data_IF_873704500017
#
_entry.id   IF_873704500017
#
_cell.length_a   1.000
_cell.length_b   1.000
_cell.length_c   1.000
_cell.angle_alpha   90.00
_cell.angle_beta   90.00
_cell.angle_gamma   90.00
#
_symmetry.space_group_name_H-M   'P 1'
#
loop_
_entity.id
_entity.type
_entity.pdbx_description
1 polymer ?
#
# COMPACT_ATOMS: atom_id res chain seq x y z
N UNK A 1 -75.87 7.55 -16.77
CA UNK A 1 -74.88 6.55 -16.63
C UNK A 1 -73.49 7.11 -16.94
N UNK A 2 -72.94 7.25 -15.89
CA UNK A 2 -71.23 7.45 -16.13
C UNK A 2 -70.48 5.98 -15.34
N UNK A 3 -69.57 5.29 -15.48
CA UNK A 3 -69.35 4.72 -14.61
C UNK A 3 -68.75 5.04 -13.32
N UNK A 4 -68.46 4.34 -12.10
CA UNK A 4 -67.59 4.86 -10.61
C UNK A 4 -66.75 4.19 -11.23
N UNK A 5 -65.26 5.02 -10.62
CA UNK A 5 -64.04 4.74 -10.08
C UNK A 5 -63.65 3.88 -9.05
N UNK A 6 -63.01 2.69 -9.88
CA UNK A 6 -62.53 1.64 -9.12
C UNK A 6 -60.82 2.24 -8.25
N UNK A 7 -60.95 2.55 -6.94
CA UNK A 7 -59.29 2.71 -6.36
C UNK A 7 -58.61 1.66 -5.94
N UNK A 8 -57.54 1.37 -6.20
CA UNK A 8 -56.47 0.40 -6.10
C UNK A 8 -55.87 0.15 -4.39
N UNK A 9 -56.58 -1.04 -4.06
CA UNK A 9 -56.44 -2.11 -2.51
C UNK A 9 -54.52 -1.61 -2.35
N UNK A 10 -54.48 -0.86 -1.56
CA UNK A 10 -53.16 -1.39 -0.36
C UNK A 10 -52.66 -2.30 -0.38
N UNK A 11 -51.11 -2.88 -0.53
CA UNK A 11 -50.65 -3.57 -0.20
C UNK A 11 -50.41 -3.55 1.80
N UNK A 12 -50.85 -4.78 2.52
CA UNK A 12 -50.89 -5.06 3.62
C UNK A 12 -49.18 -5.08 3.66
N UNK A 13 -48.71 -4.50 4.92
CA UNK A 13 -47.82 -4.74 5.12
C UNK A 13 -46.86 -5.65 5.74
N UNK A 14 -46.10 -6.70 5.43
CA UNK A 14 -45.78 -7.60 5.99
C UNK A 14 -45.14 -7.30 7.41
N UNK A 15 -45.53 -7.89 8.55
CA UNK A 15 -44.60 -7.87 9.89
C UNK A 15 -43.00 -7.55 9.92
N UNK A 16 -42.59 -7.14 10.60
CA UNK A 16 -41.34 -7.16 10.57
C UNK A 16 -40.49 -8.66 11.41
N UNK A 17 -39.57 -9.25 11.34
CA UNK A 17 -38.74 -10.59 12.19
C UNK A 17 -38.71 -9.85 13.34
N UNK A 18 -38.99 -10.62 13.92
CA UNK A 18 -38.37 -10.72 15.58
C UNK A 18 -37.56 -11.38 16.19
N UNK A 19 -36.38 -10.50 16.47
CA UNK A 19 -35.12 -10.72 16.97
C UNK A 19 -35.16 -11.91 17.69
N UNK A 20 -34.59 -12.74 17.49
CA UNK A 20 -34.46 -14.15 17.96
C UNK A 20 -33.08 -14.15 18.77
N UNK A 21 -32.91 -14.28 20.57
CA UNK A 21 -32.11 -14.06 20.62
C UNK A 21 -30.67 -14.75 20.69
N UNK A 22 -30.21 -14.24 19.73
CA UNK A 22 -28.56 -14.15 19.47
C UNK A 22 -27.77 -15.28 20.82
N UNK A 23 -27.27 -16.65 20.57
CA UNK A 23 -26.95 -17.57 21.14
C UNK A 23 -25.21 -17.19 21.17
N UNK A 24 -24.28 -16.92 22.25
CA UNK A 24 -23.07 -17.11 22.09
C UNK A 24 -22.21 -17.99 21.94
N UNK A 25 -21.11 -17.71 21.38
CA UNK A 25 -20.23 -19.54 20.64
C UNK A 25 -20.03 -20.16 21.75
N UNK A 26 -19.80 -19.73 22.70
CA UNK A 26 -19.68 -20.57 24.06
C UNK A 26 -21.38 -21.09 24.23
N UNK A 27 -22.53 -21.30 24.31
CA UNK A 27 -23.28 -21.43 24.21
C UNK A 27 -24.28 -22.75 23.29
N UNK A 28 -23.38 -21.95 22.03
CA UNK A 28 -23.81 -23.13 21.01
C UNK A 28 -22.86 -23.99 20.64
N UNK A 29 -21.49 -24.25 21.29
CA UNK A 29 -20.79 -25.47 20.74
C UNK A 29 -19.65 -25.85 22.94
N UNK A 30 -20.23 -25.00 23.80
CA UNK A 30 -19.62 -25.38 24.97
C UNK A 30 -18.76 -26.26 25.36
N UNK A 31 -19.05 -27.57 25.19
CA UNK A 31 -17.66 -29.11 25.41
C UNK A 31 -17.27 -28.26 24.44
N UNK A 32 -17.37 -28.42 23.08
CA UNK A 32 -15.76 -27.72 21.45
C UNK A 32 -14.87 -26.30 22.10
N UNK A 33 -16.19 -25.45 23.00
CA UNK A 33 -15.62 -24.34 22.93
C UNK A 33 -14.34 -24.33 24.43
N UNK A 34 -15.13 -25.06 25.40
CA UNK A 34 -14.16 -25.23 26.60
C UNK A 34 -12.65 -25.96 26.08
N UNK A 35 -12.61 -27.08 25.24
CA UNK A 35 -11.85 -28.00 25.34
C UNK A 35 -11.03 -26.81 23.99
N UNK A 36 -11.36 -25.91 23.59
CA UNK A 36 -10.09 -25.40 22.96
C UNK A 36 -9.70 -24.31 23.20
N UNK A 37 -10.25 -23.67 23.96
CA UNK A 37 -9.90 -22.67 24.85
C UNK A 37 -8.99 -23.23 26.15
N UNK A 38 -9.14 -24.57 26.86
CA UNK A 38 -8.66 -25.09 27.89
C UNK A 38 -7.06 -25.58 27.08
N UNK A 39 -7.27 -26.22 26.13
CA UNK A 39 -6.36 -27.29 25.44
C UNK A 39 -5.39 -25.71 24.83
N UNK A 40 -5.42 -24.30 25.00
CA UNK A 40 -4.75 -23.57 24.50
C UNK A 40 -4.29 -23.49 22.83
N UNK A 41 -5.19 -24.26 22.00
CA UNK A 41 -5.48 -24.67 20.67
C UNK A 41 -4.83 -23.40 19.60
N UNK A 42 -4.75 -22.50 19.86
CA UNK A 42 -4.53 -21.28 19.56
C UNK A 42 -3.96 -20.02 20.58
N UNK A 43 -2.92 -19.19 19.77
CA UNK A 43 -2.04 -18.34 20.65
C UNK A 43 -2.76 -17.29 21.57
N UNK A 44 -4.17 -17.02 20.98
CA UNK A 44 -4.97 -16.29 21.30
C UNK A 44 -6.69 -16.80 21.63
N UNK A 45 -6.74 -16.84 22.91
CA UNK A 45 -8.43 -17.48 23.43
C UNK A 45 -9.44 -16.15 22.89
N UNK A 46 -9.02 -15.45 22.09
CA UNK A 46 -9.84 -14.75 21.37
C UNK A 46 -10.56 -15.84 19.81
N UNK A 47 -9.44 -15.82 19.44
CA UNK A 47 -9.10 -16.54 17.89
C UNK A 47 -10.02 -17.48 17.28
N UNK A 48 -10.69 -18.15 18.23
CA UNK A 48 -11.67 -19.23 18.09
C UNK A 48 -13.57 -18.59 18.16
N UNK A 49 -13.42 -17.44 19.39
CA UNK A 49 -14.49 -16.73 19.65
C UNK A 49 -15.43 -15.92 18.22
N UNK A 50 -14.35 -15.79 17.50
CA UNK A 50 -14.13 -15.18 16.34
C UNK A 50 -14.42 -15.91 14.95
N UNK A 51 -14.53 -17.35 15.10
CA UNK A 51 -14.15 -18.52 13.90
C UNK A 51 -15.93 -18.78 13.83
N UNK A 52 -15.72 -18.68 12.50
CA UNK A 52 -17.44 -19.12 11.72
C UNK A 52 -17.49 -20.39 11.22
N UNK A 53 -18.79 -20.79 11.54
CA UNK A 53 -18.62 -22.33 11.27
C UNK A 53 -18.57 -22.52 9.40
N UNK A 54 -18.33 -23.60 9.19
CA UNK A 54 -18.11 -24.10 8.05
C UNK A 54 -19.49 -24.57 7.85
N UNK A 55 -19.99 -25.04 8.59
CA UNK A 55 -21.66 -25.75 8.37
C UNK A 55 -22.30 -25.76 9.41
N UNK A 56 -23.57 -26.05 9.61
CA UNK A 56 -24.58 -25.95 10.99
C UNK A 56 -23.90 -26.69 12.13
N UNK A 57 -23.88 -25.90 13.09
CA UNK A 57 -22.94 -26.43 14.68
C UNK A 57 -23.55 -27.46 15.38
N UNK A 58 -25.47 -28.30 15.01
CA UNK A 58 -25.46 -29.29 15.44
C UNK A 58 -24.76 -30.33 14.92
N UNK A 59 -24.46 -30.39 13.23
CA UNK A 59 -23.19 -31.15 13.00
C UNK A 59 -21.81 -31.29 13.44
N UNK A 60 -21.36 -29.94 13.35
CA UNK A 60 -19.97 -30.34 14.15
C UNK A 60 -20.32 -30.74 15.48
N UNK A 61 -20.81 -30.62 16.12
CA UNK A 61 -21.40 -30.95 17.40
C UNK A 61 -20.99 -32.49 17.49
N UNK A 62 -22.54 -32.89 16.67
CA UNK A 62 -22.31 -34.45 16.69
C UNK A 62 -21.33 -34.94 16.13
N UNK A 63 -20.28 -34.52 15.56
CA UNK A 63 -19.01 -34.98 15.07
C UNK A 63 -18.15 -34.93 16.18
N UNK A 64 -18.11 -34.20 16.47
CA UNK A 64 -16.98 -33.44 17.84
C UNK A 64 -17.53 -34.83 19.19
N UNK A 65 -18.85 -34.90 19.61
CA UNK A 65 -19.45 -35.53 20.36
C UNK A 65 -18.79 -37.06 20.02
N UNK A 66 -18.78 -37.59 18.91
CA UNK A 66 -18.45 -39.29 18.67
C UNK A 66 -16.98 -39.21 18.23
N UNK A 67 -15.86 -38.29 17.76
CA UNK A 67 -14.73 -37.91 17.72
C UNK A 67 -13.57 -37.88 19.03
N UNK A 68 -14.40 -36.89 19.52
CA UNK A 68 -13.66 -36.50 21.05
C UNK A 68 -12.11 -35.82 21.06
N UNK A 69 -11.28 -35.50 19.74
CA UNK A 69 -10.18 -34.79 19.51
C UNK A 69 -9.73 -34.02 20.66
N UNK A 70 -8.37 -34.19 20.60
CA UNK A 70 -7.30 -34.08 21.64
C UNK A 70 -6.20 -33.74 20.93
N UNK A 71 -5.31 -32.16 21.45
CA UNK A 71 -4.22 -31.48 21.03
C UNK A 71 -4.11 -31.28 19.57
N UNK A 72 -3.07 -31.78 18.68
CA UNK A 72 -3.32 -31.71 17.60
C UNK A 72 -4.62 -32.11 16.50
N UNK A 73 -5.00 -32.91 16.66
CA UNK A 73 -6.33 -33.26 16.54
C UNK A 73 -7.39 -32.87 16.65
N UNK A 74 -7.75 -31.46 18.03
CA UNK A 74 -8.23 -30.82 17.97
C UNK A 74 -8.31 -29.77 17.18
N UNK A 75 -7.05 -28.97 16.88
CA UNK A 75 -7.13 -28.08 15.99
C UNK A 75 -7.42 -28.10 14.31
N UNK A 76 -6.66 -29.71 14.21
CA UNK A 76 -7.53 -30.00 12.52
C UNK A 76 -8.85 -30.12 12.84
N UNK A 77 -9.70 -30.57 13.76
CA UNK A 77 -11.15 -30.90 14.03
C UNK A 77 -11.69 -28.82 13.55
N UNK A 78 -10.56 -28.61 14.44
CA UNK A 78 -11.89 -27.06 14.42
C UNK A 78 -11.26 -26.13 13.10
N UNK A 79 -10.18 -26.36 12.29
CA UNK A 79 -10.00 -25.74 11.11
C UNK A 79 -10.69 -26.62 9.86
N UNK A 80 -10.97 -27.49 9.82
CA UNK A 80 -11.75 -28.33 9.14
C UNK A 80 -13.05 -28.40 9.05
N UNK A 81 -13.75 -27.49 10.43
CA UNK A 81 -15.02 -27.27 10.61
C UNK A 81 -15.11 -25.60 10.69
N UNK A 82 -14.58 -25.10 11.11
CA UNK A 82 -14.97 -23.16 11.18
C UNK A 82 -13.47 -22.40 10.50
N UNK A 83 -13.78 -20.92 9.84
CA UNK A 83 -12.80 -20.35 9.20
C UNK A 83 -12.54 -19.80 10.42
N UNK A 84 -11.17 -19.68 10.80
CA UNK A 84 -10.39 -19.14 12.08
C UNK A 84 -9.94 -17.93 11.64
N UNK A 85 -10.22 -17.01 12.39
CA UNK A 85 -9.18 -15.80 11.54
C UNK A 85 -7.61 -16.09 12.11
N UNK A 86 -6.74 -15.16 11.09
CA UNK A 86 -5.56 -15.32 11.25
C UNK A 86 -4.75 -17.08 11.17
N UNK A 87 -5.54 -18.16 11.24
CA UNK A 87 -5.31 -19.59 10.57
C UNK A 87 -5.03 -19.81 9.41
N UNK A 88 -6.41 -19.35 8.69
CA UNK A 88 -7.07 -19.52 7.48
C UNK A 88 -6.62 -18.36 6.90
N UNK A 89 -6.58 -17.42 7.27
CA UNK A 89 -6.42 -16.01 6.88
C UNK A 89 -4.34 -15.93 5.92
N UNK A 90 -3.99 -16.96 6.64
CA UNK A 90 -2.49 -17.37 6.04
C UNK A 90 -3.22 -18.18 4.42
N UNK A 91 -2.59 -16.72 3.69
CA UNK A 91 -3.20 -16.72 1.97
C UNK A 91 -1.88 -18.04 2.13
N UNK A 92 -2.30 -19.62 1.21
CA UNK A 92 -1.38 -20.45 0.84
C UNK A 92 -0.66 -20.23 -0.51
N UNK A 93 0.02 -18.60 -0.62
CA UNK A 93 0.60 -18.41 -1.61
C UNK A 93 1.69 -17.89 -0.67
N UNK A 94 3.20 -18.40 -1.77
CA UNK A 94 4.56 -17.63 -1.37
C UNK A 94 4.40 -16.44 -0.97
N UNK A 95 5.40 -15.58 -0.20
CA UNK A 95 5.04 -13.59 0.14
C UNK A 95 4.99 -13.43 -1.34
N UNK A 96 6.15 -13.70 -2.08
CA UNK A 96 6.22 -12.93 -3.77
C UNK A 96 5.04 -12.95 -4.13
N UNK A 97 4.05 -14.18 -4.17
CA UNK A 97 3.08 -14.16 -5.18
C UNK A 97 1.83 -13.23 -4.53
N UNK A 98 1.81 -13.48 -3.15
CA UNK A 98 1.15 -12.04 -2.32
C UNK A 98 1.27 -11.04 -2.59
N UNK A 99 2.40 -10.64 -2.82
CA UNK A 99 3.50 -9.45 -3.17
C UNK A 99 2.82 -8.86 -4.58
N UNK A 100 3.23 -9.64 -5.52
CA UNK A 100 2.66 -9.26 -6.84
C UNK A 100 1.13 -9.49 -7.33
N UNK A 101 0.67 -9.88 -6.49
CA UNK A 101 -1.05 -9.56 -6.54
C UNK A 101 -1.43 -8.16 -5.91
N UNK A 102 -0.85 -7.86 -4.99
CA UNK A 102 -0.81 -6.17 -4.18
C UNK A 102 -1.17 -5.10 -5.45
N UNK A 103 0.10 -5.54 -6.38
CA UNK A 103 0.47 -4.30 -7.56
C UNK A 103 -0.81 -3.79 -8.08
N UNK A 104 -1.91 -4.66 -8.64
CA UNK A 104 -2.96 -3.98 -9.40
C UNK A 104 -3.73 -2.99 -8.33
N UNK A 105 -3.60 -3.53 -7.05
CA UNK A 105 -4.62 -2.88 -6.00
C UNK A 105 -3.58 -1.25 -5.75
N UNK A 106 -2.65 -1.94 -5.78
CA UNK A 106 -2.10 -0.34 -5.56
C UNK A 106 -1.54 0.86 -6.88
N UNK A 107 -1.74 0.54 -7.96
CA UNK A 107 -2.37 1.07 -8.72
C UNK A 107 -3.14 2.20 -8.80
N UNK A 108 -2.97 3.63 -9.03
CA UNK A 108 -4.25 4.68 -9.41
C UNK A 108 -3.64 5.01 -10.62
N UNK A 109 -4.53 5.17 -11.09
CA UNK A 109 -5.11 6.26 -12.52
C UNK A 109 -4.57 7.80 -12.45
N UNK A 110 -3.90 8.17 -13.87
CA UNK A 110 -4.66 9.80 -13.63
C UNK A 110 -5.57 9.94 -13.44
N UNK A 111 -5.80 11.13 -12.77
CA UNK A 111 -7.28 11.96 -12.46
C UNK A 111 -7.06 12.92 -12.86
N UNK A 112 -8.63 13.39 -13.52
CA UNK A 112 -8.69 15.11 -14.09
C UNK A 112 -8.45 15.94 -12.48
N UNK A 113 -7.49 17.11 -12.77
CA UNK A 113 -7.82 18.11 -11.65
C UNK A 113 -9.27 17.99 -11.29
N UNK A 114 -9.55 18.34 -9.87
CA UNK A 114 -10.65 18.86 -9.20
C UNK A 114 -10.36 19.93 -8.69
N UNK A 115 -11.32 21.11 -9.10
CA UNK A 115 -11.44 22.31 -8.06
C UNK A 115 -11.49 22.19 -6.98
N UNK A 116 -10.88 23.06 -6.34
CA UNK A 116 -10.25 23.07 -4.36
C UNK A 116 -9.78 21.73 -4.10
N UNK A 117 -9.52 20.91 -4.70
CA UNK A 117 -8.85 19.47 -4.42
C UNK A 117 -7.60 20.16 -3.50
N UNK A 118 -6.58 19.14 -2.76
CA UNK A 118 -5.18 19.08 -2.86
C UNK A 118 -4.87 18.10 -3.54
N UNK A 119 -5.16 17.63 -4.32
CA UNK A 119 -4.08 16.23 -5.29
C UNK A 119 -3.05 16.99 -6.34
N UNK A 120 -2.74 16.56 -6.48
CA UNK A 120 -1.52 17.48 -7.89
C UNK A 120 -1.58 16.40 -8.97
N UNK A 121 -2.21 16.37 -9.88
CA UNK A 121 -2.32 15.44 -11.33
C UNK A 121 -1.25 14.98 -11.83
N UNK A 122 -1.20 14.10 -11.86
CA UNK A 122 -0.13 13.05 -12.73
C UNK A 122 -0.31 12.38 -13.61
N UNK A 123 0.66 12.64 -14.89
CA UNK A 123 0.21 12.25 -15.93
C UNK A 123 0.03 10.64 -16.48
N UNK A 124 0.43 9.80 -15.63
CA UNK A 124 0.21 8.32 -16.15
C UNK A 124 -0.30 7.59 -15.00
N UNK A 125 -0.34 6.29 -14.75
CA UNK A 125 -0.20 5.55 -13.37
C UNK A 125 0.60 5.55 -12.82
N UNK A 126 0.22 5.24 -10.93
CA UNK A 126 1.48 4.89 -10.34
C UNK A 126 1.25 4.42 -9.51
N UNK A 127 1.86 3.90 -8.54
CA UNK A 127 1.46 3.40 -7.50
C UNK A 127 1.76 3.84 -5.84
N UNK A 128 0.84 3.51 -5.20
CA UNK A 128 0.97 4.30 -4.05
C UNK A 128 0.73 3.04 -2.72
N UNK A 129 1.68 3.88 -1.43
CA UNK A 129 2.11 2.94 -0.43
C UNK A 129 0.84 1.81 0.17
N UNK A 130 -0.20 2.08 -0.01
CA UNK A 130 -1.37 1.62 0.68
C UNK A 130 -2.03 1.95 1.74
N UNK A 131 -3.28 1.42 2.19
CA UNK A 131 -4.50 1.84 3.17
C UNK A 131 -4.84 3.71 3.26
N UNK A 132 -4.19 4.46 4.00
CA UNK A 132 -4.49 5.81 4.79
C UNK A 132 -3.55 6.93 3.76
N UNK A 133 -2.43 6.26 2.83
CA UNK A 133 -1.71 6.88 1.52
C UNK A 133 -2.44 7.00 0.55
N UNK A 134 -2.70 7.98 -0.13
CA UNK A 134 -3.77 8.16 -1.54
C UNK A 134 -3.00 8.92 -2.49
N UNK A 135 -1.56 9.10 -2.27
CA UNK A 135 -0.93 9.69 -3.25
C UNK A 135 0.33 8.55 -3.22
N UNK A 136 1.10 9.23 -4.21
CA UNK A 136 2.52 8.97 -4.64
C UNK A 136 3.52 9.48 -3.32
N UNK A 137 4.42 8.57 -2.88
CA UNK A 137 5.36 9.60 -2.52
C UNK A 137 7.02 9.17 -2.69
N UNK A 138 7.78 10.17 -2.66
CA UNK A 138 8.98 10.15 -3.87
C UNK A 138 9.70 9.00 -3.47
N UNK A 139 10.28 8.92 -2.10
CA UNK A 139 11.19 7.73 -1.91
C UNK A 139 10.50 6.50 -1.89
N UNK A 140 9.68 6.46 -1.18
CA UNK A 140 8.75 5.38 -1.12
C UNK A 140 8.39 4.77 -2.27
N UNK A 141 9.14 5.26 -3.67
CA UNK A 141 8.59 4.92 -4.55
C UNK A 141 9.59 4.14 -5.30
N UNK A 142 10.73 4.45 -4.97
CA UNK A 142 12.37 4.21 -5.53
C UNK A 142 12.11 2.69 -4.87
N UNK A 143 11.84 2.36 -3.67
CA UNK A 143 12.07 0.89 -3.00
C UNK A 143 10.84 0.18 -3.90
N UNK A 144 9.46 0.74 -3.82
CA UNK A 144 8.28 0.00 -4.85
C UNK A 144 8.67 -0.38 -6.70
N UNK A 145 9.53 0.34 -7.01
CA UNK A 145 10.02 0.63 -8.60
C UNK A 145 11.10 -0.77 -8.40
N UNK A 146 11.77 -0.65 -7.55
CA UNK A 146 12.83 -2.08 -7.31
C UNK A 146 11.94 -3.11 -7.56
N UNK A 147 11.09 -3.20 -6.46
CA UNK A 147 10.12 -4.67 -6.47
C UNK A 147 9.45 -4.96 -7.91
N UNK A 148 8.66 -3.78 -8.33
CA UNK A 148 8.22 -3.43 -9.89
C UNK A 148 9.16 -4.18 -10.77
N UNK A 149 9.94 -3.43 -11.01
CA UNK A 149 11.22 -4.04 -11.66
C UNK A 149 11.55 -5.78 -11.74
N UNK A 150 11.89 -6.11 -10.17
CA UNK A 150 11.38 -7.37 -10.23
C UNK A 150 10.78 -8.52 -10.47
N UNK A 151 9.73 -7.87 -10.91
CA UNK A 151 8.20 -8.60 -11.23
C UNK A 151 8.21 -8.19 -12.42
N UNK A 152 9.02 -7.94 -13.38
CA UNK A 152 8.59 -7.48 -14.75
C UNK A 152 7.59 -6.38 -15.35
N UNK A 153 7.13 -5.43 -14.42
CA UNK A 153 6.26 -4.26 -14.19
C UNK A 153 6.94 -3.03 -14.73
N UNK A 154 7.82 -3.07 -15.98
CA UNK A 154 8.55 -2.04 -16.47
C UNK A 154 7.78 -1.02 -17.13
N UNK A 155 6.49 -1.30 -17.75
CA UNK A 155 5.76 -0.67 -18.18
C UNK A 155 5.04 0.61 -16.98
N UNK A 156 4.89 0.05 -15.99
CA UNK A 156 4.89 0.71 -14.84
C UNK A 156 5.45 1.96 -13.98
N UNK A 157 7.15 1.05 -14.20
CA UNK A 157 8.28 2.06 -13.71
C UNK A 157 8.30 3.09 -15.02
N UNK A 158 8.06 2.91 -16.12
CA UNK A 158 8.33 4.01 -17.01
C UNK A 158 7.36 5.25 -16.77
N UNK A 159 6.24 4.75 -16.53
CA UNK A 159 4.62 5.76 -15.74
C UNK A 159 5.19 6.56 -14.80
N UNK A 160 5.83 6.14 -13.97
CA UNK A 160 6.40 6.46 -12.43
C UNK A 160 7.50 7.77 -12.51
N UNK A 161 8.54 7.14 -13.71
CA UNK A 161 9.44 8.20 -14.14
C UNK A 161 8.87 9.43 -14.83
N UNK A 162 7.62 9.22 -15.80
CA UNK A 162 7.16 10.04 -16.68
C UNK A 162 6.71 11.12 -15.77
N UNK A 163 5.79 10.69 -14.41
CA UNK A 163 4.80 11.52 -13.24
C UNK A 163 6.30 12.23 -12.66
N UNK A 164 7.03 11.59 -12.06
CA UNK A 164 8.45 12.06 -11.29
C UNK A 164 9.23 13.68 -11.91
N UNK A 165 9.53 13.40 -13.54
CA UNK A 165 9.49 14.09 -14.60
C UNK A 165 8.87 15.08 -14.48
N UNK A 166 7.34 14.75 -14.68
CA UNK A 166 6.21 16.07 -14.88
C UNK A 166 6.06 16.92 -13.41
N UNK A 167 6.71 16.21 -12.28
CA UNK A 167 6.90 17.08 -11.51
C UNK A 167 7.99 18.09 -11.25
N UNK A 168 8.71 17.64 -11.35
CA UNK A 168 9.80 18.28 -11.23
C UNK A 168 9.87 19.51 -12.56
N UNK A 169 9.33 18.88 -13.91
CA UNK A 169 9.28 20.54 -14.82
C UNK A 169 7.80 21.31 -14.20
N UNK A 170 6.68 20.84 -13.53
CA UNK A 170 5.59 21.95 -13.38
C UNK A 170 6.66 22.66 -12.06
N UNK A 171 6.83 22.17 -11.08
CA UNK A 171 7.22 22.69 -9.47
C UNK A 171 8.67 22.84 -9.34
N UNK A 172 9.72 22.31 -10.42
CA UNK A 172 11.17 22.56 -9.94
C UNK A 172 11.67 21.06 -8.81
N UNK A 173 10.60 20.85 -8.58
CA UNK A 173 11.72 19.29 -7.62
C UNK A 173 10.27 18.64 -7.68
N UNK A 174 10.82 16.88 -7.12
CA UNK A 174 9.76 16.47 -6.56
C UNK A 174 8.94 16.58 -5.40
N UNK A 175 7.69 17.06 -4.88
CA UNK A 175 7.64 17.20 -3.80
C UNK A 175 7.28 15.70 -2.83
N UNK A 176 7.11 16.13 -0.85
CA UNK A 176 7.09 15.04 -0.20
C UNK A 176 6.06 13.87 -0.85
N UNK A 177 4.81 14.14 -0.92
CA UNK A 177 3.90 13.78 -2.30
C UNK A 177 3.27 14.16 -3.10
N UNK A 178 2.12 13.94 -3.80
CA UNK A 178 1.33 14.83 -4.37
C UNK A 178 0.04 15.32 -4.56
N UNK A 179 0.71 16.23 -3.25
CA UNK A 179 -0.44 17.45 -2.59
C UNK A 179 -0.06 18.69 -2.30
N UNK A 180 -0.55 19.53 -3.18
CA UNK A 180 -0.51 21.61 -2.59
C UNK A 180 0.07 21.81 -1.96
N UNK A 181 -0.05 20.83 -0.34
CA UNK A 181 0.69 21.16 1.14
C UNK A 181 1.97 20.39 1.27
N UNK A 182 2.48 19.46 0.15
CA UNK A 182 3.93 19.08 0.27
C UNK A 182 4.53 19.94 -0.72
N UNK A 183 3.78 20.67 -1.24
CA UNK A 183 5.02 21.72 -2.75
C UNK A 183 5.97 22.55 -1.97
N UNK A 184 5.99 23.03 -0.53
CA UNK A 184 7.24 23.56 0.29
C UNK A 184 8.39 22.65 0.68
N UNK A 185 8.37 21.44 0.33
CA UNK A 185 9.20 20.59 0.47
C UNK A 185 9.51 19.39 0.09
N UNK A 186 10.65 18.63 -0.09
CA UNK A 186 10.69 17.37 -0.97
C UNK A 186 10.99 16.33 0.30
N UNK A 187 11.38 15.46 -0.52
CA UNK A 187 12.04 14.21 0.66
C UNK A 187 13.38 13.45 -0.15
N UNK A 188 14.07 12.73 0.60
CA UNK A 188 15.47 11.72 -0.08
C UNK A 188 15.15 11.95 -1.92
N UNK A 189 16.25 12.75 -2.45
CA UNK A 189 16.47 12.84 -3.67
C UNK A 189 17.03 11.45 -4.24
N UNK A 190 16.07 10.59 -4.93
CA UNK A 190 16.14 9.10 -5.37
C UNK A 190 15.85 9.06 -6.86
N UNK A 191 15.36 10.61 -7.59
CA UNK A 191 14.87 10.84 -9.05
C UNK A 191 16.11 9.67 -9.60
N UNK A 192 17.74 10.07 -9.25
CA UNK A 192 18.85 10.15 -10.38
C UNK A 192 18.95 8.72 -10.19
N UNK A 193 18.56 7.80 -9.01
CA UNK A 193 18.67 6.46 -9.14
C UNK A 193 17.50 5.63 -9.61
N UNK A 194 16.47 6.26 -9.90
CA UNK A 194 14.80 5.85 -10.23
C UNK A 194 15.54 5.98 -11.59
N UNK A 195 16.18 6.80 -12.32
CA UNK A 195 16.26 7.01 -13.63
C UNK A 195 16.73 5.19 -14.19
N UNK A 196 17.93 4.82 -13.23
CA UNK A 196 18.85 3.57 -13.57
C UNK A 196 17.73 2.50 -13.82
N UNK A 197 16.82 2.38 -13.03
CA UNK A 197 15.11 1.90 -13.43
C UNK A 197 14.78 0.90 -14.86
N UNK A 198 15.53 2.71 -15.98
CA UNK A 198 14.58 2.71 -16.91
C UNK A 198 15.09 1.68 -18.20
N UNK A 199 14.05 1.33 -18.79
CA UNK A 199 14.69 0.53 -20.23
C UNK A 199 14.49 0.96 -21.60
N UNK A 200 14.37 2.57 -21.39
CA UNK A 200 13.59 3.45 -22.58
C UNK A 200 15.46 4.02 -23.55
N UNK A 201 15.50 3.69 -24.39
CA UNK A 201 16.46 4.00 -24.75
C UNK A 201 16.61 5.20 -26.19
N UNK A 202 15.10 5.89 -25.98
CA UNK A 202 15.00 6.95 -27.24
C UNK A 202 15.77 8.66 -26.30
N UNK A 203 16.53 8.74 -27.45
CA UNK A 203 17.43 10.02 -26.69
C UNK A 203 16.83 11.47 -26.52
N UNK A 204 15.46 11.58 -27.48
CA UNK A 204 14.88 12.23 -26.53
C UNK A 204 14.20 12.13 -25.40
N UNK A 205 13.69 11.18 -24.64
CA UNK A 205 13.29 10.72 -23.45
C UNK A 205 14.57 10.87 -22.58
N UNK A 206 15.51 10.51 -22.56
CA UNK A 206 16.85 10.38 -21.86
C UNK A 206 17.14 12.20 -21.94
N UNK A 207 17.06 13.25 -22.82
CA UNK A 207 17.70 14.33 -23.04
C UNK A 207 16.13 14.88 -22.15
N UNK A 208 15.21 14.62 -22.28
CA UNK A 208 13.97 15.18 -21.00
C UNK A 208 14.24 15.08 -20.03
N UNK A 209 14.81 13.46 -19.40
CA UNK A 209 14.89 13.04 -18.00
C UNK A 209 15.99 13.75 -17.60
N UNK A 210 17.24 13.71 -18.23
CA UNK A 210 18.50 14.79 -17.58
C UNK A 210 18.12 16.19 -17.47
N UNK A 211 17.26 16.97 -18.16
CA UNK A 211 17.13 18.57 -17.97
C UNK A 211 15.94 18.34 -16.90
N UNK A 212 15.53 17.49 -16.44
CA UNK A 212 14.77 17.52 -15.35
C UNK A 212 15.62 17.21 -14.30
N UNK A 213 16.64 15.84 -14.03
CA UNK A 213 17.80 15.50 -13.36
C UNK A 213 18.43 17.29 -12.74
N UNK A 214 18.83 18.08 -13.77
CA UNK A 214 19.65 19.23 -13.40
C UNK A 214 19.00 20.33 -12.66
N UNK A 215 17.45 20.20 -13.24
CA UNK A 215 16.68 21.16 -12.52
C UNK A 215 16.35 20.56 -11.08
N UNK A 216 16.03 19.74 -10.40
CA UNK A 216 15.61 19.05 -9.20
C UNK A 216 17.49 19.35 -8.62
N UNK A 217 18.13 18.76 -9.14
CA UNK A 217 19.81 19.32 -8.70
C UNK A 217 19.95 20.87 -8.01
N UNK A 218 19.20 21.97 -9.01
CA UNK A 218 19.13 22.85 -8.64
C UNK A 218 18.36 23.57 -7.69
N UNK A 219 17.12 22.80 -7.41
CA UNK A 219 16.61 23.11 -6.29
C UNK A 219 17.48 22.67 -5.07
N UNK A 220 18.33 21.17 -5.11
CA UNK A 220 18.96 21.42 -3.80
C UNK A 220 19.85 22.38 -3.42
N UNK A 221 20.52 22.96 -4.70
CA UNK A 221 21.72 23.60 -4.52
C UNK A 221 21.39 25.34 -4.52
N UNK A 222 19.92 25.31 -4.48
CA UNK A 222 19.43 26.74 -4.50
C UNK A 222 19.61 27.34 -2.76
N UNK A 223 20.46 28.04 -2.55
CA UNK A 223 21.00 28.60 -1.04
C UNK A 223 23.17 28.74 -1.12
N UNK A 224 23.31 28.13 -2.30
CA UNK A 224 24.71 28.37 -2.66
C UNK A 224 24.86 29.47 -2.48
N UNK A 225 24.62 30.53 -3.22
CA UNK A 225 25.27 32.14 -3.25
C UNK A 225 25.24 33.17 -2.06
N UNK A 226 23.93 32.35 -1.52
CA UNK A 226 23.73 32.82 0.10
C UNK A 226 24.57 32.51 1.08
N UNK A 227 25.36 31.39 0.94
CA UNK A 227 26.28 30.59 1.73
C UNK A 227 27.15 30.83 2.02
N UNK A 228 27.54 32.40 1.80
CA UNK A 228 28.50 33.49 2.15
C UNK A 228 28.67 33.83 3.23
N UNK A 229 29.11 33.62 4.85
CA UNK A 229 29.72 34.16 5.73
C UNK A 229 28.30 33.21 6.43
N UNK A 230 27.47 32.31 6.18
CA UNK A 230 26.72 31.89 6.61
C UNK A 230 27.15 29.85 6.95
N UNK A 231 26.59 29.10 8.07
CA UNK A 231 26.86 27.80 8.47
C UNK A 231 25.88 26.87 7.18
N UNK A 232 24.86 27.36 7.15
CA UNK A 232 23.71 27.35 6.35
C UNK A 232 22.75 28.16 5.41
N UNK A 233 22.30 27.92 4.13
CA UNK A 233 21.42 28.60 3.83
C UNK A 233 20.55 27.90 2.65
N UNK A 234 18.93 27.69 3.00
CA UNK A 234 18.18 26.66 2.54
C UNK A 234 18.21 25.61 3.03
N UNK A 235 18.57 24.62 2.00
CA UNK A 235 18.77 23.30 1.89
C UNK A 235 20.85 22.95 1.76
N UNK A 236 21.41 24.13 1.80
CA UNK A 236 23.07 23.87 1.36
C UNK A 236 23.55 24.30 2.80
N UNK A 237 24.79 23.58 3.32
CA UNK A 237 25.36 23.56 4.38
C UNK A 237 26.60 23.61 4.36
N UNK A 238 27.78 24.69 4.72
CA UNK A 238 29.12 24.66 4.38
C UNK A 238 29.73 23.94 5.88
N UNK A 239 29.98 22.66 6.34
CA UNK A 239 30.90 22.49 7.21
C UNK A 239 32.34 23.40 7.13
N UNK A 240 32.53 24.24 7.64
CA UNK A 240 33.65 24.92 8.08
C UNK A 240 35.19 23.95 7.83
N UNK A 241 36.17 24.61 7.21
CA UNK A 241 37.43 23.25 6.43
C UNK A 241 37.86 22.57 7.74
N UNK A 242 37.48 22.35 8.84
CA UNK A 242 38.10 21.37 9.83
C UNK A 242 38.54 20.05 9.28
N UNK A 243 39.69 20.13 7.97
CA UNK A 243 40.42 18.99 7.66
C UNK A 243 39.85 17.23 7.71
N UNK A 244 38.47 16.85 6.88
CA UNK A 244 38.19 15.87 6.86
C UNK A 244 39.37 14.84 5.86
N UNK A 245 40.38 14.25 5.99
CA UNK A 245 40.86 13.92 5.08
C UNK A 245 40.76 12.33 5.02
N UNK A 246 40.33 12.43 3.64
CA UNK A 246 39.48 11.01 3.17
C UNK A 246 40.86 10.88 2.37
N UNK A 247 41.25 8.97 2.91
CA UNK A 247 42.25 8.40 2.50
C UNK A 247 41.44 7.79 0.91
N UNK A 248 42.54 8.21 -0.01
CA UNK A 248 42.05 8.03 -1.43
C UNK A 248 42.39 6.58 -1.93
N UNK A 249 42.52 5.39 -0.45
CA UNK A 249 43.27 4.16 -1.46
C UNK A 249 41.88 3.18 -1.81
N UNK A 250 40.83 3.82 -2.04
CA UNK A 250 39.58 3.30 -2.41
C UNK A 250 39.02 3.70 -3.93
N UNK A 251 39.32 3.68 -5.05
CA UNK A 251 38.95 3.70 -6.31
C UNK A 251 37.80 3.17 -7.07
N UNK A 252 36.81 3.89 -6.60
CA UNK A 252 35.48 3.86 -7.91
C UNK A 252 34.68 5.31 -7.77
N UNK A 253 34.92 6.12 -8.62
CA UNK A 253 33.60 7.08 -9.33
C UNK A 253 34.41 7.43 -10.32
N UNK A 254 34.27 6.79 -11.70
CA UNK A 254 34.64 8.13 -12.90
C UNK A 254 34.06 7.22 -13.91
N UNK A 255 33.32 7.89 -14.56
CA UNK A 255 32.30 8.02 -15.66
C UNK A 255 31.15 7.98 -15.58
N UNK A 256 30.46 9.14 -15.45
CA UNK A 256 29.34 9.94 -16.43
C UNK A 256 29.15 11.34 -16.06
N UNK A 257 30.11 11.79 -16.81
CA UNK A 257 30.14 13.19 -17.28
C UNK A 257 30.62 13.72 -18.48
N UNK A 258 30.65 12.91 -19.24
CA UNK A 258 31.10 12.86 -21.08
C UNK A 258 30.08 12.12 -21.92
N UNK A 259 29.03 12.49 -22.23
CA UNK A 259 27.96 12.36 -23.20
C UNK A 259 27.09 13.23 -23.25
#
# INVERSE_FOLDING_TARGET
MAPAQTAPSRPAASPAPSAAKAQSPADIYGPLFQAVQQGHVFADGKTFVDAVPKRAAAAIMADYARTRPAGPALKAFVLANFVVPGENDRGSGDLRSHVRALWPQLVRQPVAPVAGSSALPLPAPYVVPGGRFREIYYWDSYFTMLGLKVDGQQPLVESMLDDFTSLIERYGHIPNGTRTYYLSRSQPPYYALMLDLSTNTDPTVAKRRLTALRREHAFWMEGETCLAGQPACLRVANRHSGRCRIDTSRRRFQVLLNA
#
